data_IF_778225177522
#
_entry.id   IF_778225177522
#
_cell.length_a   1.000
_cell.length_b   1.000
_cell.length_c   1.000
_cell.angle_alpha   90.00
_cell.angle_beta   90.00
_cell.angle_gamma   90.00
#
_symmetry.space_group_name_H-M   'P 1'
#
loop_
_entity.id
_entity.type
_entity.pdbx_description
1 polymer ?
#
# COMPACT_ATOMS: atom_id res chain seq x y z
N UNK A 1 -1.50 -7.49 8.52
CA UNK A 1 -1.34 -7.50 10.15
C UNK A 1 -1.54 -9.39 10.51
N UNK A 2 -0.12 -9.28 11.16
CA UNK A 2 0.57 -10.10 12.24
C UNK A 2 -0.31 -10.36 13.24
N UNK A 3 -1.22 -11.10 13.47
CA UNK A 3 -2.17 -11.40 14.73
C UNK A 3 -1.43 -12.43 15.43
N UNK A 4 -0.50 -12.08 16.04
CA UNK A 4 0.14 -13.21 17.09
C UNK A 4 -1.01 -14.14 18.00
N UNK A 5 -1.09 -15.48 17.56
CA UNK A 5 -2.48 -16.48 17.96
C UNK A 5 -2.04 -16.94 19.18
N UNK A 6 -1.22 -16.93 19.90
CA UNK A 6 -0.66 -17.17 21.09
C UNK A 6 0.44 -15.97 22.19
N UNK A 7 1.05 -15.45 21.42
CA UNK A 7 2.38 -14.62 22.28
C UNK A 7 2.08 -13.23 22.43
N UNK A 8 1.72 -13.67 23.65
CA UNK A 8 1.66 -12.39 24.72
C UNK A 8 2.83 -10.59 24.53
N UNK A 9 3.42 -11.32 23.60
CA UNK A 9 5.14 -10.76 23.47
C UNK A 9 4.91 -9.71 22.21
N UNK A 10 4.13 -9.83 21.21
CA UNK A 10 3.33 -9.26 20.07
C UNK A 10 2.26 -8.29 19.99
N UNK A 11 2.74 -6.57 20.25
CA UNK A 11 1.69 -5.91 19.96
C UNK A 11 2.41 -5.23 19.22
N UNK A 12 0.54 -4.99 18.55
CA UNK A 12 0.68 -4.66 17.06
C UNK A 12 1.12 -3.15 16.98
N UNK A 13 1.76 -2.62 15.72
CA UNK A 13 1.96 -1.09 16.20
C UNK A 13 1.19 -0.36 16.33
N UNK A 14 -0.41 -0.72 15.72
CA UNK A 14 -1.49 0.46 16.38
C UNK A 14 -1.77 0.65 17.57
N UNK A 15 -1.62 -0.88 18.57
CA UNK A 15 -1.75 -0.72 19.85
C UNK A 15 -0.55 0.06 20.37
N UNK A 16 0.55 -0.15 20.19
CA UNK A 16 1.83 0.51 20.89
C UNK A 16 1.67 1.74 20.67
N UNK A 17 1.37 2.29 19.69
CA UNK A 17 1.33 3.77 19.20
C UNK A 17 -0.11 4.63 19.47
N UNK A 18 -0.95 3.77 19.50
CA UNK A 18 -2.16 4.33 19.46
C UNK A 18 -2.90 4.63 18.08
N UNK A 19 -2.08 4.87 16.87
CA UNK A 19 -2.16 5.27 15.12
C UNK A 19 -3.08 4.36 14.90
N UNK A 20 -4.17 4.47 14.61
CA UNK A 20 -5.45 4.03 13.54
C UNK A 20 -5.52 4.77 12.24
N UNK A 21 -5.55 3.85 11.03
CA UNK A 21 -6.05 4.26 9.72
C UNK A 21 -6.92 5.64 10.03
N UNK A 22 -7.29 6.30 8.87
CA UNK A 22 -8.41 7.25 8.96
C UNK A 22 -9.73 6.46 8.00
N UNK A 23 -10.77 6.93 8.22
CA UNK A 23 -11.76 6.12 7.93
C UNK A 23 -12.45 7.77 6.72
N UNK A 24 -13.61 7.17 5.77
CA UNK A 24 -14.00 8.22 5.18
C UNK A 24 -15.33 6.73 3.99
N UNK A 25 -16.15 8.05 3.84
CA UNK A 25 -17.28 7.48 3.17
C UNK A 25 -17.19 8.35 1.48
N UNK A 26 -17.41 7.57 0.47
CA UNK A 26 -17.41 8.09 -0.86
C UNK A 26 -18.90 7.75 -1.31
N UNK A 27 -19.33 8.31 -1.99
CA UNK A 27 -20.54 8.23 -2.53
C UNK A 27 -20.55 8.41 -3.88
N UNK A 28 -21.44 7.57 -4.93
CA UNK A 28 -21.32 7.52 -6.16
C UNK A 28 -21.45 8.71 -7.07
N UNK A 29 -22.46 8.94 -6.41
CA UNK A 29 -22.84 10.47 -7.05
C UNK A 29 -22.07 11.82 -7.26
N UNK A 30 -21.12 11.77 -5.63
CA UNK A 30 -20.27 12.40 -5.86
C UNK A 30 -18.60 12.35 -5.47
N UNK A 31 -18.38 11.45 -5.78
CA UNK A 31 -16.83 10.50 -6.10
C UNK A 31 -15.77 11.40 -6.58
N UNK A 32 -15.94 11.85 -7.20
CA UNK A 32 -14.81 12.91 -8.12
C UNK A 32 -14.35 13.91 -6.56
N UNK A 33 -15.20 14.70 -5.85
CA UNK A 33 -15.07 15.52 -5.01
C UNK A 33 -14.66 15.03 -3.85
N UNK A 34 -14.95 13.34 -3.24
CA UNK A 34 -14.94 12.94 -1.79
C UNK A 34 -13.46 12.57 -2.25
N UNK A 35 -12.89 12.18 -3.16
CA UNK A 35 -11.50 11.57 -3.52
C UNK A 35 -10.86 12.92 -3.38
N UNK A 36 -11.45 14.08 -3.30
CA UNK A 36 -10.09 15.59 -3.27
C UNK A 36 -10.35 15.90 -2.04
N UNK A 37 -11.51 15.33 -1.51
CA UNK A 37 -11.57 16.11 0.48
C UNK A 37 -10.89 15.07 1.17
N UNK A 38 -10.67 13.58 0.69
CA UNK A 38 -9.64 12.57 1.11
C UNK A 38 -8.25 12.81 0.91
N UNK A 39 -8.07 13.74 -0.52
CA UNK A 39 -6.47 14.01 -0.58
C UNK A 39 -6.06 15.09 0.46
N UNK A 40 -7.18 16.14 0.83
CA UNK A 40 -6.90 17.30 1.66
C UNK A 40 -6.50 16.45 3.06
N UNK A 41 -7.37 15.51 3.70
CA UNK A 41 -7.17 14.77 4.70
C UNK A 41 -5.99 13.71 5.16
N UNK A 42 -5.87 13.41 3.75
CA UNK A 42 -3.90 12.83 3.71
C UNK A 42 -2.97 13.61 4.16
N UNK A 43 -3.42 14.54 3.24
CA UNK A 43 -2.38 15.56 3.37
C UNK A 43 -2.33 16.25 4.47
N UNK A 44 -3.08 17.00 5.29
CA UNK A 44 -3.57 17.38 6.72
C UNK A 44 -3.22 16.49 7.67
N UNK A 45 -2.86 15.05 7.32
CA UNK A 45 -2.67 14.42 8.34
C UNK A 45 -0.79 14.18 7.87
N UNK A 46 -0.11 14.11 6.77
CA UNK A 46 1.14 14.06 6.45
C UNK A 46 1.70 15.33 6.80
N UNK A 47 1.12 16.22 7.63
CA UNK A 47 1.50 17.59 8.08
C UNK A 47 2.92 17.89 7.79
N UNK A 48 4.19 18.20 8.36
CA UNK A 48 5.18 18.83 7.60
C UNK A 48 5.85 17.93 6.24
N UNK A 49 5.38 16.36 6.20
CA UNK A 49 5.39 15.50 4.94
C UNK A 49 4.79 15.88 3.89
N UNK A 50 3.78 16.70 3.85
CA UNK A 50 2.57 17.03 2.92
C UNK A 50 3.09 17.05 1.22
N UNK A 51 4.15 18.21 1.61
CA UNK A 51 4.72 18.37 0.33
C UNK A 51 5.70 17.27 -0.53
N UNK A 52 5.86 16.30 0.49
CA UNK A 52 6.48 14.84 -0.17
C UNK A 52 6.07 13.76 -0.78
N UNK A 53 4.60 14.44 -0.50
CA UNK A 53 3.48 12.93 -0.94
C UNK A 53 3.27 13.63 -2.50
N UNK A 54 3.58 12.47 -3.60
CA UNK A 54 3.74 12.33 -5.17
C UNK A 54 2.12 11.97 -5.64
N UNK A 55 1.45 11.16 -5.03
CA UNK A 55 0.22 10.77 -5.24
C UNK A 55 -0.18 9.65 -3.97
N UNK A 56 -1.64 9.57 -4.43
CA UNK A 56 -2.25 8.76 -3.39
C UNK A 56 -2.92 7.64 -4.32
N UNK A 57 -2.18 6.10 -3.81
CA UNK A 57 -2.74 5.19 -4.58
C UNK A 57 -3.86 4.19 -3.80
N UNK A 58 -5.34 4.33 -4.37
CA UNK A 58 -6.46 3.65 -4.07
C UNK A 58 -6.84 2.25 -4.18
N UNK A 59 -6.41 1.71 -3.45
CA UNK A 59 -6.63 0.08 -3.39
C UNK A 59 -7.80 -0.33 -3.56
N UNK A 60 -8.71 -0.69 -4.57
CA UNK A 60 -10.34 -1.03 -4.65
C UNK A 60 -10.51 -2.51 -4.69
N UNK A 61 -11.17 -2.81 -3.82
CA UNK A 61 -11.85 -4.38 -4.11
C UNK A 61 -12.57 -4.22 -6.09
N UNK A 62 -13.02 -4.97 -6.64
CA UNK A 62 -13.34 -5.51 -8.09
C UNK A 62 -14.93 -4.42 -7.90
N UNK A 63 -15.64 -4.83 -7.06
CA UNK A 63 -16.79 -4.31 -7.09
C UNK A 63 -16.78 -2.92 -6.79
N UNK A 64 -16.01 -2.18 -5.85
CA UNK A 64 -16.09 -0.65 -5.65
C UNK A 64 -15.01 -0.04 -6.61
N UNK A 65 -14.27 -0.66 -7.50
CA UNK A 65 -13.37 0.11 -8.43
C UNK A 65 -14.72 -0.16 -9.81
N UNK A 66 -15.53 -0.93 -10.18
CA UNK A 66 -16.33 -0.72 -11.09
C UNK A 66 -17.51 0.19 -10.78
N UNK A 67 -18.30 0.47 -9.43
CA UNK A 67 -19.36 1.25 -9.35
C UNK A 67 -18.32 2.56 -8.68
N UNK A 68 -16.97 2.95 -8.58
CA UNK A 68 -16.86 4.18 -8.69
C UNK A 68 -16.08 4.38 -10.09
N UNK A 69 -15.71 4.11 -11.12
CA UNK A 69 -15.11 4.08 -12.49
C UNK A 69 -16.42 4.53 -13.25
N UNK A 70 -16.99 3.83 -13.01
CA UNK A 70 -18.28 4.05 -14.02
C UNK A 70 -19.54 5.18 -12.90
N UNK A 71 -19.47 5.54 -12.22
CA UNK A 71 -20.16 6.30 -11.55
C UNK A 71 -20.15 8.06 -12.38
N UNK A 72 -21.46 8.85 -12.41
CA UNK A 72 -21.77 9.81 -13.18
C UNK A 72 -20.83 10.88 -12.74
N UNK A 73 -20.16 10.66 -11.09
CA UNK A 73 -19.44 11.91 -10.56
C UNK A 73 -18.26 11.77 -11.52
N UNK A 74 -17.53 10.36 -11.57
CA UNK A 74 -16.06 10.28 -12.43
C UNK A 74 -16.32 10.51 -14.08
N UNK A 75 -17.09 9.87 -14.67
CA UNK A 75 -17.64 11.06 -15.87
C UNK A 75 -17.26 11.96 -16.49
N UNK A 76 -18.20 12.47 -15.33
CA UNK A 76 -18.12 13.92 -15.81
C UNK A 76 -16.54 14.46 -15.68
N UNK A 77 -16.25 14.24 -14.74
CA UNK A 77 -14.66 14.78 -14.26
C UNK A 77 -13.75 14.66 -15.54
N UNK A 78 -14.24 13.56 -15.98
CA UNK A 78 -13.32 12.68 -16.81
C UNK A 78 -13.78 13.53 -19.03
N UNK A 79 -15.19 14.12 -18.61
CA UNK A 79 -15.80 15.00 -19.74
C UNK A 79 -15.05 16.35 -19.94
N UNK A 80 -14.95 17.28 -18.40
CA UNK A 80 -13.68 18.67 -18.33
C UNK A 80 -12.70 18.52 -18.64
N UNK A 81 -11.91 17.64 -18.40
CA UNK A 81 -10.23 17.26 -18.92
C UNK A 81 -10.11 17.29 -20.12
N UNK A 82 -11.13 16.55 -21.11
CA UNK A 82 -10.94 16.08 -22.30
C UNK A 82 -10.99 16.96 -23.76
N UNK A 83 -11.11 18.30 -23.44
CA UNK A 83 -11.35 18.72 -24.99
C UNK A 83 -10.12 19.05 -25.98
N UNK A 84 -8.50 19.18 -25.17
CA UNK A 84 -7.51 18.85 -25.68
C UNK A 84 -6.64 18.13 -25.60
N UNK A 85 -6.52 16.92 -25.61
CA UNK A 85 -5.43 15.70 -25.67
C UNK A 85 -6.18 14.68 -26.26
N UNK A 86 -5.97 14.46 -27.42
CA UNK A 86 -6.28 12.62 -28.30
C UNK A 86 -5.87 11.35 -27.34
N UNK A 87 -5.33 11.84 -26.11
CA UNK A 87 -5.04 10.99 -25.14
C UNK A 87 -6.35 10.17 -24.13
N UNK A 88 -6.95 8.79 -25.05
CA UNK A 88 -8.16 8.35 -24.43
C UNK A 88 -7.61 8.29 -22.63
N UNK A 89 -7.92 9.56 -21.75
CA UNK A 89 -7.40 9.51 -20.78
C UNK A 89 -7.74 7.93 -19.46
N UNK A 90 -9.11 7.77 -20.50
CA UNK A 90 -9.77 6.17 -19.89
C UNK A 90 -8.69 5.31 -19.74
N UNK A 91 -7.56 5.26 -20.39
CA UNK A 91 -6.72 3.82 -20.79
C UNK A 91 -5.14 4.56 -19.97
N UNK A 92 -4.78 5.34 -19.54
CA UNK A 92 -3.54 5.37 -19.28
C UNK A 92 -3.26 4.55 -18.35
N UNK A 93 -2.97 3.80 -18.88
CA UNK A 93 -2.11 2.16 -18.00
C UNK A 93 -1.06 3.05 -17.27
N UNK A 94 -1.20 3.19 -15.77
CA UNK A 94 -0.43 3.38 -15.04
C UNK A 94 0.78 1.95 -15.51
N UNK A 95 2.15 1.85 -15.76
CA UNK A 95 3.25 1.00 -15.64
C UNK A 95 3.49 0.57 -14.39
N UNK A 96 3.12 0.63 -13.18
CA UNK A 96 3.27 0.83 -11.80
C UNK A 96 2.95 -0.87 -11.71
N UNK A 97 1.40 -1.46 -12.21
CA UNK A 97 1.81 -3.30 -12.44
C UNK A 97 1.12 -3.70 -13.64
N UNK A 98 2.56 -4.29 -14.33
CA UNK A 98 1.74 -5.06 -16.06
C UNK A 98 0.40 -5.86 -15.50
N UNK A 99 -0.26 -5.98 -16.29
CA UNK A 99 -1.35 -6.38 -16.19
C UNK A 99 -2.96 -5.93 -15.44
N UNK A 100 -2.40 -4.86 -14.45
CA UNK A 100 -3.74 -4.61 -13.54
C UNK A 100 -4.45 -3.34 -13.87
N UNK A 101 -5.91 -3.58 -13.95
CA UNK A 101 -6.58 -2.20 -14.30
C UNK A 101 -6.55 -0.92 -13.38
N UNK A 102 -5.76 -0.05 -13.90
CA UNK A 102 -6.04 1.02 -13.18
C UNK A 102 -6.66 2.22 -14.04
N UNK A 103 -6.64 3.02 -13.20
CA UNK A 103 -7.17 4.80 -13.89
C UNK A 103 -6.97 5.90 -12.73
N UNK A 104 -6.74 7.01 -13.46
CA UNK A 104 -6.38 8.39 -12.69
C UNK A 104 -7.56 9.53 -12.33
N UNK A 105 -7.36 9.85 -11.09
CA UNK A 105 -8.48 11.22 -11.13
C UNK A 105 -8.17 12.31 -12.19
N UNK A 106 -8.49 12.60 -12.74
CA UNK A 106 -8.12 13.86 -13.81
C UNK A 106 -8.12 15.25 -12.93
N UNK A 107 -6.96 15.96 -12.78
CA UNK A 107 -6.58 17.31 -12.33
C UNK A 107 -6.22 17.00 -10.76
N UNK A 108 -6.07 15.50 -10.26
CA UNK A 108 -5.95 15.24 -8.97
C UNK A 108 -4.95 13.91 -8.87
N UNK A 109 -3.51 13.86 -7.92
CA UNK A 109 -2.88 12.74 -7.73
C UNK A 109 -3.25 11.95 -7.37
N UNK A 110 -4.56 11.00 -7.42
CA UNK A 110 -4.94 10.06 -7.33
C UNK A 110 -5.21 8.64 -7.97
N UNK A 111 -4.83 7.86 -7.92
CA UNK A 111 -4.64 6.82 -8.53
C UNK A 111 -5.70 5.80 -8.22
N UNK A 112 -6.22 4.83 -9.12
CA UNK A 112 -6.86 3.69 -8.49
C UNK A 112 -6.68 2.27 -9.07
N UNK A 113 -6.23 1.59 -8.56
CA UNK A 113 -6.04 0.04 -8.50
C UNK A 113 -7.02 -1.01 -7.66
N UNK A 114 -7.30 -1.58 -9.57
CA UNK A 114 -8.33 -3.26 -9.19
C UNK A 114 -7.72 -3.58 -8.82
N UNK A 115 -7.77 -4.25 -7.13
CA UNK A 115 -7.14 -5.42 -6.68
C UNK A 115 -7.98 -6.75 -6.82
N UNK A 116 -6.66 -7.83 -7.98
CA UNK A 116 -7.87 -8.88 -8.27
C UNK A 116 -6.85 -10.21 -7.78
N UNK A 117 -5.92 -9.72 -6.81
CA UNK A 117 -4.90 -10.82 -6.54
C UNK A 117 -5.78 -11.24 -5.13
N UNK A 118 -6.04 -12.84 -4.98
CA UNK A 118 -6.99 -13.21 -3.53
C UNK A 118 -6.39 -13.19 -2.73
N UNK A 119 -4.63 -12.98 -2.36
CA UNK A 119 -3.79 -13.03 -1.23
C UNK A 119 -3.78 -11.36 -0.61
N UNK A 120 -3.83 -10.47 -1.77
CA UNK A 120 -3.80 -9.09 -1.33
C UNK A 120 -5.58 -8.91 -1.10
N UNK A 121 -6.89 -9.28 -1.62
CA UNK A 121 -7.56 -9.14 -1.10
C UNK A 121 -7.97 -9.68 0.79
N UNK A 122 -7.35 -10.69 0.46
CA UNK A 122 -7.77 -11.43 2.21
C UNK A 122 -7.03 -10.54 2.83
N UNK A 123 -6.23 -9.50 2.84
CA UNK A 123 -5.45 -8.77 3.85
C UNK A 123 -6.00 -7.36 3.76
N UNK A 124 -6.71 -6.95 2.90
CA UNK A 124 -7.74 -5.93 3.01
C UNK A 124 -8.55 -5.63 4.19
N UNK A 125 -9.07 -4.53 4.28
CA UNK A 125 -9.75 -4.52 6.10
C UNK A 125 -11.47 -5.14 5.43
N UNK A 126 -11.96 -5.58 5.92
CA UNK A 126 -13.20 -6.32 5.75
C UNK A 126 -14.53 -5.37 5.92
N UNK A 127 -14.17 -4.46 6.55
CA UNK A 127 -15.03 -2.96 6.99
C UNK A 127 -14.48 -1.97 5.96
N UNK A 128 -13.70 -2.20 5.22
CA UNK A 128 -13.29 -1.14 3.86
C UNK A 128 -13.78 -2.03 2.33
N UNK A 129 -13.83 -1.12 1.44
CA UNK A 129 -14.09 -1.46 -0.30
C UNK A 129 -12.80 -1.07 -0.66
N UNK A 130 -12.29 0.15 -0.34
CA UNK A 130 -11.16 0.86 -0.95
C UNK A 130 -10.05 1.41 0.26
N UNK A 131 -8.84 1.33 -0.44
CA UNK A 131 -7.35 1.65 1.20
C UNK A 131 -6.97 2.95 0.12
N UNK A 132 -6.74 3.94 0.74
CA UNK A 132 -5.86 4.94 -0.04
C UNK A 132 -4.95 4.94 0.59
N UNK A 133 -3.67 4.80 0.32
CA UNK A 133 -2.22 5.05 0.64
C UNK A 133 -1.60 6.38 -0.02
N UNK A 134 -1.14 6.96 0.72
CA UNK A 134 0.43 7.83 0.34
C UNK A 134 0.99 7.04 -0.33
N UNK A 135 1.87 7.71 -1.56
CA UNK A 135 3.89 7.87 -2.02
C UNK A 135 4.19 8.76 -1.86
N UNK A 136 4.95 8.32 -1.36
CA UNK A 136 6.30 9.89 -1.06
C UNK A 136 7.27 9.82 -2.11
N UNK A 137 7.88 10.95 -2.87
CA UNK A 137 8.63 10.88 -3.80
C UNK A 137 9.96 10.71 -3.17
N UNK A 138 11.22 10.20 -4.03
CA UNK A 138 11.75 9.55 -3.42
C UNK A 138 13.30 10.47 -3.42
N UNK A 139 12.92 11.69 -1.85
CA UNK A 139 13.64 12.52 -1.79
C UNK A 139 15.40 11.73 -1.35
N UNK A 140 16.45 12.39 -1.19
CA UNK A 140 17.45 12.67 -0.90
C UNK A 140 17.62 12.72 0.38
N UNK A 141 17.23 10.99 1.34
CA UNK A 141 16.86 11.19 2.63
C UNK A 141 16.34 9.96 3.20
N UNK A 142 16.07 9.26 4.59
CA UNK A 142 15.60 8.22 4.98
C UNK A 142 14.49 8.41 5.50
N UNK A 143 13.31 9.56 4.65
CA UNK A 143 11.99 9.88 4.36
C UNK A 143 10.97 9.06 4.38
N UNK A 144 11.56 7.49 3.37
CA UNK A 144 10.29 7.00 3.55
C UNK A 144 9.82 5.89 4.42
N UNK A 145 8.34 6.56 4.04
CA UNK A 145 7.98 6.13 5.50
C UNK A 145 7.42 4.33 5.43
N UNK A 146 7.98 3.95 4.58
CA UNK A 146 7.25 2.36 3.98
C UNK A 146 8.78 1.64 4.15
N UNK A 147 9.00 0.92 5.14
CA UNK A 147 10.74 0.61 5.41
C UNK A 147 10.71 -0.83 5.76
N UNK A 148 11.45 -2.39 4.89
CA UNK A 148 11.77 -2.84 5.71
C UNK A 148 13.05 -3.22 6.78
N UNK A 149 12.50 -3.42 7.60
CA UNK A 149 13.64 -3.64 8.76
C UNK A 149 14.05 -5.30 8.77
N UNK A 150 15.44 -4.90 8.59
CA UNK A 150 16.00 -6.70 8.61
C UNK A 150 16.74 -7.19 9.92
N UNK A 151 16.17 -8.22 10.40
CA UNK A 151 17.05 -9.28 11.74
C UNK A 151 18.09 -10.03 11.29
N UNK A 152 19.04 -10.06 12.16
CA UNK A 152 20.04 -11.06 11.90
C UNK A 152 19.86 -12.19 11.68
N UNK A 153 20.04 -13.12 11.64
CA UNK A 153 20.00 -14.83 11.16
C UNK A 153 20.04 -15.11 12.49
N UNK A 154 18.58 -16.18 12.49
CA UNK A 154 18.33 -16.29 13.79
C UNK A 154 18.78 -18.05 14.05
N UNK A 155 18.91 -18.89 12.74
CA UNK A 155 18.90 -20.09 12.50
C UNK A 155 20.48 -20.41 12.90
N UNK A 156 21.58 -19.66 12.69
CA UNK A 156 22.92 -20.49 12.26
C UNK A 156 23.56 -19.76 13.87
N UNK A 157 24.31 -20.20 14.42
CA UNK A 157 25.67 -19.68 15.09
C UNK A 157 26.87 -18.68 14.12
N UNK A 158 27.31 -19.28 13.52
CA UNK A 158 28.00 -18.67 13.19
C UNK A 158 27.61 -16.96 12.23
N UNK A 159 26.17 -17.01 12.32
CA UNK A 159 26.01 -15.64 11.32
C UNK A 159 25.42 -14.65 12.48
N UNK A 160 25.26 -15.47 14.18
CA UNK A 160 24.81 -13.96 14.89
C UNK A 160 25.65 -12.85 15.67
N UNK A 161 26.98 -12.73 14.79
CA UNK A 161 27.39 -11.92 14.41
C UNK A 161 27.00 -11.14 13.29
N UNK A 162 26.60 -11.63 12.34
CA UNK A 162 26.90 -10.90 11.03
C UNK A 162 25.70 -9.72 10.84
N UNK A 163 25.94 -8.47 10.27
CA UNK A 163 25.22 -7.48 10.01
C UNK A 163 23.95 -7.80 9.31
N UNK A 164 22.98 -7.30 9.86
CA UNK A 164 21.27 -7.60 9.66
C UNK A 164 21.19 -7.17 7.79
N UNK A 165 20.94 -8.45 6.98
CA UNK A 165 20.76 -8.10 5.73
C UNK A 165 19.13 -9.04 5.21
N UNK A 166 18.83 -8.56 3.95
CA UNK A 166 17.85 -8.81 3.24
C UNK A 166 17.56 -10.27 3.25
N UNK A 167 18.46 -11.28 2.97
CA UNK A 167 18.64 -12.67 3.60
C UNK A 167 20.14 -12.92 3.74
N UNK A 168 19.82 -13.89 4.35
CA UNK A 168 21.13 -14.89 4.61
C UNK A 168 21.38 -16.27 4.09
N UNK A 169 22.55 -16.60 3.50
CA UNK A 169 22.84 -17.72 2.52
C UNK A 169 23.90 -18.31 3.07
N UNK A 170 23.96 -20.08 3.56
CA UNK A 170 25.06 -20.60 4.22
C UNK A 170 24.44 -22.22 3.27
N UNK A 171 25.78 -22.56 3.66
CA UNK A 171 25.56 -24.25 3.65
C UNK A 171 26.84 -25.28 4.14
N UNK A 172 25.95 -25.88 4.34
CA UNK A 172 26.80 -27.24 5.37
C UNK A 172 26.59 -28.83 4.50
N UNK A 173 27.94 -29.83 4.75
CA UNK A 173 27.97 -30.70 4.42
C UNK A 173 26.88 -31.92 5.30
N UNK A 174 26.27 -32.86 4.74
CA UNK A 174 25.57 -33.97 5.76
C UNK A 174 26.75 -34.66 6.39
N UNK A 175 26.18 -34.96 7.57
CA UNK A 175 26.84 -35.66 8.10
C UNK A 175 27.50 -36.84 8.04
N UNK A 176 27.00 -37.30 6.66
CA UNK A 176 27.73 -38.51 6.01
C UNK A 176 28.74 -38.09 4.50
N UNK A 177 28.42 -36.69 4.44
CA UNK A 177 29.31 -36.22 3.00
C UNK A 177 28.63 -36.15 1.66
N UNK A 178 27.63 -36.77 2.08
CA UNK A 178 27.42 -36.94 0.24
C UNK A 178 26.14 -36.23 0.29
N UNK A 179 25.55 -35.60 0.46
CA UNK A 179 25.12 -34.01 0.30
C UNK A 179 25.54 -32.68 0.67
N UNK A 180 25.53 -31.85 -0.18
CA UNK A 180 25.60 -30.40 0.12
C UNK A 180 24.29 -29.45 0.43
N UNK A 181 24.07 -29.54 1.69
CA UNK A 181 22.87 -28.54 2.01
C UNK A 181 22.76 -26.81 2.00
N UNK A 182 21.99 -26.21 1.04
CA UNK A 182 21.67 -25.38 0.98
C UNK A 182 20.39 -24.35 1.83
N UNK A 183 20.86 -23.27 2.40
CA UNK A 183 20.09 -22.82 3.33
C UNK A 183 19.81 -21.02 3.05
N UNK A 184 18.77 -20.96 3.03
CA UNK A 184 18.38 -19.78 2.69
C UNK A 184 17.26 -19.07 3.58
N UNK A 185 17.45 -17.99 4.35
CA UNK A 185 17.22 -16.84 5.57
C UNK A 185 16.72 -16.10 5.15
N UNK A 186 15.29 -15.40 5.65
CA UNK A 186 14.83 -13.85 5.41
C UNK A 186 14.32 -13.54 6.60
N UNK A 187 14.52 -12.75 7.10
CA UNK A 187 13.97 -11.58 8.18
C UNK A 187 14.00 -10.50 8.19
N UNK A 188 12.52 -10.41 7.40
CA UNK A 188 12.72 -9.23 7.37
C UNK A 188 10.90 -8.62 7.68
N UNK A 189 10.93 -6.95 8.61
CA UNK A 189 10.08 -6.83 9.15
C UNK A 189 9.36 -5.75 8.13
N UNK A 190 8.26 -5.44 7.45
CA UNK A 190 7.88 -4.43 6.96
C UNK A 190 7.87 -3.70 8.25
N UNK A 191 7.79 -2.44 7.89
CA UNK A 191 7.45 -1.16 9.09
C UNK A 191 6.52 -0.23 7.97
N UNK A 192 5.33 0.07 8.86
CA UNK A 192 4.71 0.76 7.82
C UNK A 192 4.55 2.50 8.92
N UNK A 193 5.47 3.47 8.72
CA UNK A 193 5.45 4.45 9.80
C UNK A 193 4.45 5.37 8.86
N UNK A 194 3.12 5.48 7.80
CA UNK A 194 2.31 6.17 7.41
C UNK A 194 0.85 5.46 7.44
N UNK A 195 0.73 4.84 8.52
CA UNK A 195 -0.66 4.05 9.05
C UNK A 195 -1.54 5.32 9.54
N UNK A 196 -1.36 6.01 9.56
CA UNK A 196 -1.89 6.84 10.10
C UNK A 196 -2.80 7.99 9.40
N UNK A 197 -1.85 8.02 7.72
CA UNK A 197 -2.17 8.56 6.48
C UNK A 197 -2.84 7.70 5.64
N UNK A 198 -3.08 6.59 6.20
CA UNK A 198 -3.74 5.44 5.39
C UNK A 198 -5.44 5.97 5.27
N UNK A 199 -6.05 5.79 4.86
CA UNK A 199 -7.48 5.78 4.74
C UNK A 199 -8.79 4.26 4.29
N UNK A 200 -9.06 4.18 5.33
CA UNK A 200 -10.02 2.88 4.86
C UNK A 200 -11.38 4.07 4.23
N UNK A 201 -11.76 3.32 3.61
CA UNK A 201 -12.80 3.57 2.68
C UNK A 201 -14.05 2.80 2.14
N UNK A 202 -15.45 3.41 2.78
CA UNK A 202 -16.44 2.81 2.53
C UNK A 202 -17.36 3.40 1.29
N UNK A 203 -18.05 2.50 0.65
CA UNK A 203 -19.03 3.38 -0.92
C UNK A 203 -20.78 3.06 0.14
N UNK A 204 -20.65 4.40 0.13
CA UNK A 204 -22.33 4.87 0.39
C UNK A 204 -23.42 4.72 -1.06
N UNK A 205 -24.31 4.01 -1.05
CA UNK A 205 -25.53 4.35 -2.16
C UNK A 205 -25.77 5.87 -2.23
#
# INVERSE_FOLDING_TARGET
VYTPATDDLLISYAELFGVVPMTASVSAATAAQDFDAILDKVQAAAGGLAGQIERVIVFAKPAAFSQIRFSDSMSKAFQYVAPYDDRNLFYQRHELLPGVSTFSLPGSPVDFVKVTDTLILAQMPDDADMVAVPVFSKGSGSTNPYQNIYGAASGNFALIDAAPAEYYSWGYLSERGDAYHVMHENSALPVNHALGMQVKITITA
#
